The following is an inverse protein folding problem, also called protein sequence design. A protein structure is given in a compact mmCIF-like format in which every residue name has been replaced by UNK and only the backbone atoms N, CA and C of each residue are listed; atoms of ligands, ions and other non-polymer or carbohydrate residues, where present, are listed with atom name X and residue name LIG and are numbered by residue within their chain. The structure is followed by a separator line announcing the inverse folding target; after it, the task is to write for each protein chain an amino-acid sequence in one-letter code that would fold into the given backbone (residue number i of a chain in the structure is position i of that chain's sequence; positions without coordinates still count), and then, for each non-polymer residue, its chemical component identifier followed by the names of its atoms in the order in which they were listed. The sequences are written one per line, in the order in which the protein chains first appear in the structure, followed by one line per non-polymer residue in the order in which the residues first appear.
data_IF_335484618722
#
_entry.id   IF_335484618722
#
_cell.length_a   1.000
_cell.length_b   1.000
_cell.length_c   1.000
_cell.angle_alpha   90.00
_cell.angle_beta   90.00
_cell.angle_gamma   90.00
#
_symmetry.space_group_name_H-M   'P 1'
#
loop_
_entity.id
_entity.type
_entity.pdbx_description
1 polymer ?
#
# COMPACT_ATOMS: atom_id res chain seq x y z
N UNK A 1 -19.99 -16.58 -14.81
CA UNK A 1 -18.88 -15.68 -14.84
C UNK A 1 -17.10 -16.61 -15.12
N UNK A 2 -17.21 -16.08 -16.27
CA UNK A 2 -15.97 -16.89 -17.23
C UNK A 2 -14.60 -17.23 -16.65
N UNK A 3 -13.57 -17.74 -16.39
CA UNK A 3 -12.22 -17.71 -15.31
C UNK A 3 -11.97 -16.94 -16.75
N UNK A 4 -11.69 -15.34 -16.38
CA UNK A 4 -10.60 -14.33 -17.07
C UNK A 4 -9.51 -14.62 -16.25
N UNK A 5 -8.94 -15.18 -15.21
CA UNK A 5 -7.50 -15.67 -14.79
C UNK A 5 -6.58 -15.57 -15.59
N UNK A 6 -6.81 -16.12 -17.04
CA UNK A 6 -5.52 -16.29 -18.29
C UNK A 6 -5.43 -15.07 -18.56
N UNK A 7 -6.06 -14.11 -18.46
CA UNK A 7 -6.10 -12.78 -19.42
C UNK A 7 -5.12 -11.54 -18.54
N UNK A 8 -5.56 -11.59 -17.22
CA UNK A 8 -5.18 -10.53 -15.98
C UNK A 8 -3.61 -10.87 -15.84
N UNK A 9 -3.48 -12.29 -15.48
CA UNK A 9 -1.94 -13.03 -15.02
C UNK A 9 -1.07 -12.85 -16.18
N UNK A 10 -1.70 -12.71 -17.72
CA UNK A 10 -0.92 -12.77 -18.88
C UNK A 10 -0.71 -11.24 -18.79
N UNK A 11 -1.52 -10.55 -18.70
CA UNK A 11 -1.00 -8.93 -18.84
C UNK A 11 0.14 -8.69 -17.85
N UNK A 12 -0.41 -9.01 -16.99
CA UNK A 12 0.85 -8.79 -15.51
C UNK A 12 1.91 -9.17 -16.04
N UNK A 13 2.27 -10.02 -16.60
CA UNK A 13 3.68 -10.94 -16.69
C UNK A 13 4.17 -10.13 -17.80
N UNK A 14 3.57 -9.54 -18.86
CA UNK A 14 3.60 -8.80 -20.02
C UNK A 14 4.08 -7.37 -19.57
N UNK A 15 3.37 -6.43 -18.55
CA UNK A 15 3.59 -5.90 -17.71
C UNK A 15 5.34 -5.88 -16.87
N UNK A 16 5.44 -6.48 -16.38
CA UNK A 16 6.98 -7.09 -15.94
C UNK A 16 7.86 -7.35 -16.77
N UNK A 17 8.16 -7.89 -18.07
CA UNK A 17 8.84 -8.04 -19.08
C UNK A 17 8.65 -6.46 -19.82
N UNK A 18 7.77 -5.52 -19.90
CA UNK A 18 8.02 -4.70 -20.56
C UNK A 18 9.02 -3.76 -19.45
N UNK A 19 8.87 -3.60 -18.43
CA UNK A 19 9.56 -2.96 -17.01
C UNK A 19 10.88 -3.29 -17.32
N UNK A 20 11.24 -4.36 -17.22
CA UNK A 20 13.08 -4.97 -17.28
C UNK A 20 13.29 -4.41 -18.83
N UNK A 21 12.25 -4.88 -20.16
CA UNK A 21 12.43 -4.23 -21.17
C UNK A 21 13.11 -2.71 -21.25
N UNK A 22 12.35 -1.97 -20.95
CA UNK A 22 12.54 -0.38 -20.83
C UNK A 22 13.83 -0.14 -19.77
N UNK A 23 13.87 -0.98 -18.65
CA UNK A 23 15.20 -0.22 -18.13
C UNK A 23 16.74 -1.21 -18.58
N UNK A 24 16.28 -2.18 -19.30
CA UNK A 24 17.51 -2.78 -20.26
C UNK A 24 17.81 -1.99 -21.06
N UNK A 25 17.22 -1.16 -22.36
CA UNK A 25 16.92 -0.45 -23.09
C UNK A 25 17.66 0.82 -22.89
N UNK A 26 17.48 1.92 -21.44
CA UNK A 26 17.86 2.48 -20.97
C UNK A 26 19.24 2.10 -20.37
N UNK A 27 20.09 0.95 -19.85
CA UNK A 27 21.30 0.58 -19.52
C UNK A 27 22.19 0.86 -20.47
N UNK A 28 22.82 1.77 -19.82
CA UNK A 28 24.24 2.60 -20.72
C UNK A 28 25.28 1.42 -21.05
N UNK A 29 25.24 0.01 -20.15
CA UNK A 29 26.19 -1.13 -20.41
C UNK A 29 25.02 -2.35 -20.88
N UNK A 30 24.33 -2.74 -21.57
CA UNK A 30 23.42 -3.28 -22.01
C UNK A 30 24.41 -4.73 -21.70
N UNK A 31 25.31 -5.34 -22.03
CA UNK A 31 26.01 -6.28 -22.00
C UNK A 31 26.76 -7.06 -20.54
N UNK A 32 26.32 -5.92 -19.49
CA UNK A 32 27.12 -6.09 -18.05
C UNK A 32 25.71 -6.15 -17.17
N UNK A 33 24.76 -6.40 -18.36
CA UNK A 33 23.47 -6.33 -17.03
C UNK A 33 23.14 -7.53 -16.53
N UNK A 34 23.44 -7.05 -15.00
CA UNK A 34 22.95 -8.05 -13.74
C UNK A 34 21.59 -9.17 -13.84
N UNK A 35 21.85 -10.00 -14.86
CA UNK A 35 20.79 -11.19 -14.77
C UNK A 35 20.57 -11.99 -14.05
N UNK A 36 21.86 -12.10 -13.42
CA UNK A 36 21.45 -13.07 -12.16
C UNK A 36 21.26 -12.13 -10.90
N UNK A 37 21.20 -11.18 -11.04
CA UNK A 37 20.44 -10.54 -9.60
C UNK A 37 19.47 -9.88 -9.93
N UNK A 38 18.96 -9.63 -11.39
CA UNK A 38 17.87 -9.41 -11.56
C UNK A 38 16.62 -10.66 -11.17
N UNK A 39 16.54 -11.48 -12.28
CA UNK A 39 15.75 -13.22 -11.64
C UNK A 39 16.36 -13.38 -10.89
N UNK A 40 17.15 -13.06 -9.54
CA UNK A 40 17.25 -13.51 -8.27
C UNK A 40 16.02 -12.21 -7.16
N UNK A 41 15.99 -11.05 -7.38
CA UNK A 41 15.10 -9.87 -7.25
C UNK A 41 14.11 -10.44 -7.29
N UNK A 42 13.79 -10.83 -8.63
CA UNK A 42 12.66 -11.00 -8.64
C UNK A 42 11.41 -12.54 -8.18
N UNK A 43 12.63 -13.44 -8.44
CA UNK A 43 12.25 -14.72 -7.54
C UNK A 43 12.14 -14.20 -5.82
N UNK A 44 12.36 -13.69 -5.66
CA UNK A 44 12.48 -13.01 -4.22
C UNK A 44 11.62 -12.48 -3.74
N UNK A 45 11.06 -11.52 -4.66
CA UNK A 45 10.18 -10.71 -4.90
C UNK A 45 8.72 -11.73 -4.49
N UNK A 46 8.47 -12.87 -5.37
CA UNK A 46 7.64 -13.44 -5.90
C UNK A 46 7.16 -14.24 -4.79
N UNK A 47 8.47 -15.08 -4.00
CA UNK A 47 8.83 -15.43 -2.96
C UNK A 47 8.04 -14.53 -2.01
N UNK A 48 8.34 -13.82 -2.01
CA UNK A 48 7.69 -12.33 -0.59
C UNK A 48 6.37 -12.67 -1.03
N UNK A 49 6.14 -12.39 -1.69
CA UNK A 49 4.08 -12.01 -1.63
C UNK A 49 3.24 -13.88 -1.90
N UNK A 50 4.12 -14.74 -2.44
CA UNK A 50 3.41 -15.93 -1.72
C UNK A 50 3.91 -15.66 -0.42
N UNK A 51 4.60 -15.63 0.43
CA UNK A 51 4.44 -15.71 1.94
C UNK A 51 3.68 -14.90 2.84
N UNK A 52 3.92 -13.35 2.26
CA UNK A 52 2.84 -12.47 2.82
C UNK A 52 1.49 -12.79 2.04
N UNK A 53 0.62 -13.00 1.52
CA UNK A 53 -0.43 -13.56 1.17
C UNK A 53 -0.54 -14.94 0.78
N UNK A 54 -0.14 -16.09 0.95
CA UNK A 54 -0.24 -17.46 0.80
C UNK A 54 -0.65 -18.15 2.19
N UNK A 55 0.44 -17.52 3.09
CA UNK A 55 -0.07 -18.03 4.08
C UNK A 55 -0.45 -17.46 5.31
N UNK A 56 -1.82 -18.18 5.72
CA UNK A 56 -2.66 -17.85 6.85
C UNK A 56 -2.03 -16.70 7.90
N UNK A 57 -1.06 -17.66 8.22
CA UNK A 57 -0.70 -16.81 9.90
C UNK A 57 0.35 -15.58 9.39
N UNK A 58 1.00 -15.40 8.49
CA UNK A 58 1.48 -14.15 8.19
C UNK A 58 0.18 -12.64 7.49
N UNK A 59 -0.58 -13.73 7.07
CA UNK A 59 -1.92 -12.44 6.32
C UNK A 59 -2.37 -11.78 7.86
N UNK A 60 -2.58 -12.96 9.04
CA UNK A 60 -3.39 -12.40 10.14
C UNK A 60 -2.38 -11.75 11.10
N UNK A 61 -0.99 -11.81 10.93
CA UNK A 61 -0.46 -10.77 11.59
C UNK A 61 0.04 -9.08 10.84
N UNK A 62 -0.04 -9.39 9.68
CA UNK A 62 -0.49 -8.31 8.42
C UNK A 62 -1.77 -7.07 8.89
N UNK A 63 -2.98 -8.05 9.13
CA UNK A 63 -3.88 -7.36 9.28
C UNK A 63 -4.01 -6.45 10.53
N UNK A 64 -3.36 -7.17 11.89
CA UNK A 64 -2.93 -7.07 13.06
C UNK A 64 -1.78 -5.39 13.14
N UNK A 65 -1.44 -5.32 12.39
CA UNK A 65 -0.87 -4.30 11.86
C UNK A 65 -1.62 -2.76 11.42
N UNK A 66 -3.02 -3.30 11.54
CA UNK A 66 -4.12 -1.70 10.78
C UNK A 66 -4.68 -1.54 12.53
N UNK A 67 -4.25 -2.28 13.08
CA UNK A 67 -4.48 -2.06 15.01
C UNK A 67 -3.59 -1.79 15.54
N UNK A 68 -2.53 -1.52 15.36
CA UNK A 68 -1.57 -0.74 15.64
C UNK A 68 -1.54 0.80 14.48
N UNK A 69 -1.87 0.72 13.08
CA UNK A 69 -2.16 1.70 12.97
C UNK A 69 -3.60 2.75 13.54
N UNK A 70 -4.86 2.04 13.54
CA UNK A 70 -5.74 2.63 14.31
C UNK A 70 -5.40 3.05 15.85
N UNK A 71 -5.15 2.01 16.43
CA UNK A 71 -3.98 2.94 17.95
C UNK A 71 -3.58 4.14 18.07
N UNK A 72 -2.37 4.59 16.43
CA UNK A 72 -1.91 5.81 16.58
C UNK A 72 -3.14 6.65 16.18
N UNK A 73 -4.01 6.39 15.09
CA UNK A 73 -4.82 7.22 14.66
C UNK A 73 -5.94 7.57 15.64
N UNK A 74 -6.06 6.81 16.84
CA UNK A 74 -7.17 7.12 17.96
C UNK A 74 -6.28 8.24 19.16
N UNK A 75 -5.11 7.81 18.96
CA UNK A 75 -4.09 8.51 20.02
C UNK A 75 -3.82 10.56 19.03
N UNK A 76 -3.74 10.35 17.76
CA UNK A 76 -3.94 11.43 17.17
C UNK A 76 -5.09 12.16 17.29
N UNK A 77 -6.57 11.73 17.08
CA UNK A 77 -7.76 12.10 17.65
C UNK A 77 -8.20 12.22 19.10
N UNK A 78 -7.81 12.20 19.79
CA UNK A 78 -7.80 12.10 21.09
C UNK A 78 -7.02 13.52 21.46
N UNK A 79 -5.53 13.51 20.99
CA UNK A 79 -4.47 14.65 20.97
C UNK A 79 -5.33 16.01 20.06
N UNK A 80 -5.97 15.82 19.10
CA UNK A 80 -6.32 16.88 18.50
C UNK A 80 -7.69 17.33 18.65
N UNK A 81 -8.52 16.69 19.02
CA UNK A 81 -9.79 16.41 19.70
C UNK A 81 -9.10 17.74 21.07
N UNK A 82 -7.89 17.58 21.70
CA UNK A 82 -7.69 18.27 23.08
C UNK A 82 -7.14 19.36 22.21
N UNK A 83 -6.88 19.60 21.31
CA UNK A 83 -5.91 21.09 21.51
C UNK A 83 -7.46 21.79 20.42
N UNK A 84 -8.13 21.27 19.10
CA UNK A 84 -8.62 21.97 18.67
C UNK A 84 -10.28 21.39 18.83
N UNK A 85 -10.51 20.65 19.65
CA UNK A 85 -12.28 20.71 20.36
C UNK A 85 -12.76 19.93 19.06
N UNK A 86 -13.90 20.21 18.79
CA UNK A 86 -15.05 19.62 17.93
C UNK A 86 -14.26 19.51 16.07
N UNK A 87 -13.51 20.09 16.01
CA UNK A 87 -13.05 20.18 14.39
C UNK A 87 -11.80 19.10 14.53
N UNK A 88 -11.19 18.77 15.84
CA UNK A 88 -10.19 17.78 16.10
C UNK A 88 -10.64 16.64 15.73
N UNK A 89 -11.60 15.81 16.64
CA UNK A 89 -12.07 14.86 16.07
C UNK A 89 -13.43 14.42 15.22
N UNK A 90 -12.99 15.18 13.61
CA UNK A 90 -13.97 15.37 12.54
C UNK A 90 -15.16 15.82 12.91
N UNK A 91 -15.89 15.58 13.97
CA UNK A 91 -17.58 16.06 14.30
C UNK A 91 -17.94 17.30 13.41
N UNK A 92 -16.81 18.25 13.19
CA UNK A 92 -17.45 19.47 12.32
C UNK A 92 -17.56 19.04 10.23
N UNK A 93 -17.07 17.95 10.43
CA UNK A 93 -17.27 17.38 9.12
C UNK A 93 -18.34 16.48 8.96
N UNK A 94 -18.52 15.83 9.96
CA UNK A 94 -19.63 14.54 10.17
C UNK A 94 -21.24 15.81 10.19
N UNK A 95 -20.80 16.73 11.00
CA UNK A 95 -22.67 17.64 10.64
C UNK A 95 -22.58 18.38 9.23
N UNK A 96 -21.41 18.90 9.02
CA UNK A 96 -21.37 19.59 8.02
C UNK A 96 -21.40 19.04 6.08
N UNK A 97 -21.18 18.02 6.46
CA UNK A 97 -21.08 17.27 4.82
C UNK A 97 -22.39 15.59 5.32
N UNK A 98 -23.04 16.06 3.72
CA UNK A 98 -23.67 14.78 3.61
C UNK A 98 -22.80 13.35 3.77
N UNK A 99 -23.28 12.10 4.53
CA UNK A 99 -22.57 11.05 4.43
C UNK A 99 -21.37 10.94 5.41
N UNK A 100 -20.33 9.98 4.88
CA UNK A 100 -19.24 9.79 5.71
C UNK A 100 -18.37 10.86 5.44
N UNK A 101 -17.79 11.62 6.33
CA UNK A 101 -16.79 12.99 5.80
C UNK A 101 -15.50 12.16 5.83
N UNK A 102 -14.93 12.62 4.92
CA UNK A 102 -13.54 12.31 5.05
C UNK A 102 -12.47 12.79 6.24
N UNK A 103 -11.35 12.39 6.88
CA UNK A 103 -10.72 13.13 8.06
C UNK A 103 -10.67 13.98 7.49
N UNK A 104 -10.62 15.35 8.08
CA UNK A 104 -10.02 16.72 7.90
C UNK A 104 -8.45 16.75 7.82
N UNK A 105 -8.11 16.64 6.75
CA UNK A 105 -6.33 16.25 6.66
C UNK A 105 -5.47 17.48 7.90
N UNK A 106 -5.57 18.76 7.67
CA UNK A 106 -5.12 19.61 8.63
C UNK A 106 -5.29 19.55 10.07
N UNK A 107 -6.17 18.58 10.54
CA UNK A 107 -6.24 18.09 12.10
C UNK A 107 -6.35 16.59 12.35
N UNK A 108 -6.21 15.61 11.58
CA UNK A 108 -6.02 14.77 11.48
C UNK A 108 -4.85 13.59 10.72
N UNK A 109 -4.40 14.54 9.59
CA UNK A 109 -3.50 13.79 8.80
C UNK A 109 -2.23 14.25 9.20
N UNK A 110 -1.91 15.72 8.88
CA UNK A 110 -0.16 16.47 9.80
C UNK A 110 -0.57 15.94 10.60
N UNK A 111 -0.91 15.66 11.61
CA UNK A 111 -0.18 15.68 13.37
C UNK A 111 0.24 14.45 13.20
N UNK A 112 0.05 13.53 12.07
CA UNK A 112 0.17 11.98 12.18
C UNK A 112 1.31 11.67 11.79
N UNK A 113 2.31 12.83 11.02
CA UNK A 113 3.40 12.57 10.72
C UNK A 113 4.46 13.30 11.53
#
# INVERSE_FOLDING_TARGET
MGYEWGWDNARALIGIAMIYGLAWAWSEKRSLFPWKVVLGATALQFAFALILFGVPFVRGILFHANDVVDGLQNATRAGTSFVFGYVGDNQAAGQLMEGSPPPLFFFQILPIV
#
